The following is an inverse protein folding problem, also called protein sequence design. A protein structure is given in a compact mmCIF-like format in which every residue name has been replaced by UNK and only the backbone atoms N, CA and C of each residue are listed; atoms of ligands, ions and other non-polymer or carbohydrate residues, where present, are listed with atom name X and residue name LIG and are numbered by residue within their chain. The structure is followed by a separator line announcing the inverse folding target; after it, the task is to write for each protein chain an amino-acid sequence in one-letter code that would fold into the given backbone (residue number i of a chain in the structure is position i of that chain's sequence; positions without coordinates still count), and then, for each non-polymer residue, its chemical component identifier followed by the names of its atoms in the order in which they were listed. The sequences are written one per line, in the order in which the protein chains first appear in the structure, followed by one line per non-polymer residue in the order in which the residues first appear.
data_IF_530436491593
#
_entry.id   IF_530436491593
#
_cell.length_a   1.000
_cell.length_b   1.000
_cell.length_c   1.000
_cell.angle_alpha   90.00
_cell.angle_beta   90.00
_cell.angle_gamma   90.00
#
_symmetry.space_group_name_H-M   'P 1'
#
loop_
_entity.id
_entity.type
_entity.pdbx_description
1 polymer ?
#
# COMPACT_ATOMS: atom_id res chain seq x y z
N UNK A 1 -13.99 3.08 9.88
CA UNK A 1 -12.85 2.37 9.14
C UNK A 1 -13.72 1.85 8.05
N UNK A 2 -13.86 1.83 6.84
CA UNK A 2 -14.36 1.34 5.62
C UNK A 2 -14.07 -0.15 5.90
N UNK A 3 -15.32 -0.93 5.36
CA UNK A 3 -15.13 -2.49 5.12
C UNK A 3 -14.16 -2.61 3.84
N UNK A 4 -13.78 -1.75 3.42
CA UNK A 4 -12.92 -2.13 2.47
C UNK A 4 -11.07 -2.01 3.25
N UNK A 5 -10.97 -1.09 4.56
CA UNK A 5 -10.31 -0.86 5.01
C UNK A 5 -9.71 -2.28 5.63
N UNK A 6 -10.83 -3.32 6.12
CA UNK A 6 -10.31 -4.65 6.68
C UNK A 6 -9.46 -5.31 5.80
N UNK A 7 -10.18 -5.20 4.81
CA UNK A 7 -10.52 -6.60 3.41
C UNK A 7 -8.75 -6.30 3.28
N UNK A 8 -8.56 -4.66 2.51
CA UNK A 8 -7.13 -4.98 2.45
C UNK A 8 -6.44 -4.85 3.07
N UNK A 9 -6.34 -4.78 4.63
CA UNK A 9 -5.54 -5.06 5.94
C UNK A 9 -5.39 -6.50 5.57
N UNK A 10 -6.48 -7.29 5.79
CA UNK A 10 -6.00 -8.83 5.91
C UNK A 10 -5.35 -9.45 4.46
N UNK A 11 -6.03 -8.72 3.68
CA UNK A 11 -4.63 -9.05 2.31
C UNK A 11 -3.44 -8.92 2.25
N UNK A 12 -2.90 -7.49 3.09
CA UNK A 12 -2.10 -7.11 3.18
C UNK A 12 -0.80 -8.16 4.16
N UNK A 13 -1.89 -7.97 5.51
CA UNK A 13 -1.41 -9.01 6.80
C UNK A 13 -1.12 -10.45 6.48
N UNK A 14 -1.53 -11.35 4.99
CA UNK A 14 -1.93 -12.34 4.78
C UNK A 14 -0.62 -12.68 3.85
N UNK A 15 0.02 -11.33 3.49
CA UNK A 15 1.10 -11.42 2.47
C UNK A 15 0.27 -11.79 1.10
N UNK A 16 -0.36 -11.49 0.84
CA UNK A 16 -1.36 -11.59 -0.73
C UNK A 16 -1.37 -10.61 -1.65
N UNK A 17 -1.27 -9.18 -1.25
CA UNK A 17 -1.18 -7.97 -1.60
C UNK A 17 0.23 -7.44 -1.42
N UNK A 18 0.63 -6.86 -2.20
CA UNK A 18 2.46 -6.08 -1.95
C UNK A 18 1.62 -4.42 -1.64
N UNK A 19 2.73 -3.68 -1.15
CA UNK A 19 2.53 -1.86 -0.74
C UNK A 19 2.00 -1.42 -2.15
N UNK A 20 2.46 -2.03 -3.51
CA UNK A 20 2.17 -0.74 -4.36
C UNK A 20 0.31 -1.38 -4.92
N UNK A 21 0.14 -2.29 -4.63
CA UNK A 21 -1.73 -3.15 -4.69
C UNK A 21 -1.90 -2.40 -3.55
N UNK A 22 -1.77 -1.92 -2.40
CA UNK A 22 -2.26 -1.30 -1.40
C UNK A 22 -3.02 0.20 -1.86
N UNK A 23 -0.90 0.76 -2.47
CA UNK A 23 -0.92 2.32 -3.16
C UNK A 23 -2.53 2.72 -4.28
N UNK A 24 -2.57 1.69 -5.05
CA UNK A 24 -3.55 1.69 -6.14
C UNK A 24 -4.99 1.38 -6.25
N UNK A 25 -4.89 1.73 -4.78
CA UNK A 25 -6.45 1.75 -3.51
C UNK A 25 -7.14 3.07 -4.19
N UNK A 26 -5.80 3.70 -3.22
CA UNK A 26 -6.00 5.43 -3.05
C UNK A 26 -6.24 6.52 -4.22
N UNK A 27 -6.20 6.34 -5.41
CA UNK A 27 -6.54 7.18 -6.66
C UNK A 27 -8.11 6.79 -7.11
N UNK A 28 -8.50 5.57 -6.54
CA UNK A 28 -10.01 4.88 -6.90
C UNK A 28 -10.60 5.21 -5.76
N UNK A 29 -10.28 5.76 -4.67
CA UNK A 29 -10.80 6.28 -3.26
C UNK A 29 -11.51 5.76 -2.51
N UNK A 30 -10.77 3.83 -2.39
CA UNK A 30 -11.15 3.37 -1.89
C UNK A 30 -10.65 2.98 -0.07
N UNK A 31 -8.91 3.74 -0.54
CA UNK A 31 -8.15 3.97 0.57
C UNK A 31 -8.12 5.37 0.91
N UNK A 32 -7.31 6.19 1.83
CA UNK A 32 -6.45 7.38 2.10
C UNK A 32 -4.93 7.58 2.09
N UNK A 33 -4.42 8.22 1.39
CA UNK A 33 -3.04 8.20 2.19
C UNK A 33 -2.78 7.81 4.07
N UNK A 34 -3.37 7.97 4.77
CA UNK A 34 -3.34 7.57 6.14
C UNK A 34 -3.78 6.62 6.26
N UNK A 35 -4.55 5.57 5.79
CA UNK A 35 -4.90 4.23 6.11
C UNK A 35 -3.61 3.26 5.40
N UNK A 36 -3.19 4.32 4.06
CA UNK A 36 -2.02 3.29 3.23
C UNK A 36 -1.35 3.17 4.23
N UNK A 37 -0.58 4.39 5.15
CA UNK A 37 0.59 4.23 5.75
C UNK A 37 0.55 3.69 6.94
N UNK A 38 -0.55 2.97 7.24
CA UNK A 38 -1.47 2.17 8.44
C UNK A 38 -1.36 0.89 7.95
N UNK A 39 -1.27 0.61 7.36
CA UNK A 39 -1.59 -0.94 6.45
C UNK A 39 -0.09 -1.51 6.22
N UNK A 40 0.55 -0.27 5.34
CA UNK A 40 2.25 -0.54 4.83
C UNK A 40 3.32 -0.13 5.71
N UNK A 41 3.12 0.73 6.26
CA UNK A 41 4.12 1.65 7.15
C UNK A 41 4.63 2.59 6.25
N UNK A 42 4.44 2.59 5.00
CA UNK A 42 4.74 3.66 4.01
C UNK A 42 4.63 5.04 3.81
N UNK A 43 4.79 5.67 3.69
CA UNK A 43 4.44 7.66 3.53
C UNK A 43 4.10 7.33 1.99
N UNK A 44 2.38 7.68 1.45
CA UNK A 44 1.71 7.94 0.79
C UNK A 44 2.45 9.90 -0.28
N UNK A 45 2.44 10.16 -0.97
CA UNK A 45 2.96 9.16 -2.43
C UNK A 45 4.52 8.34 -1.93
N UNK A 46 4.31 6.98 -2.33
CA UNK A 46 5.40 6.05 -1.93
C UNK A 46 5.81 6.20 -3.01
N UNK A 47 7.37 7.28 -3.07
CA UNK A 47 8.08 7.49 -3.67
C UNK A 47 8.95 5.96 -3.70
N UNK A 48 8.77 5.64 -5.26
CA UNK A 48 9.24 4.64 -5.48
C UNK A 48 10.41 4.09 -5.25
N UNK A 49 10.89 2.41 -4.44
CA UNK A 49 11.78 2.26 -4.41
C UNK A 49 13.02 2.47 -4.90
N UNK A 50 13.86 3.35 -5.13
CA UNK A 50 15.20 3.98 -6.09
C UNK A 50 15.40 2.55 -6.11
N UNK A 51 15.25 1.83 -7.54
CA UNK A 51 16.17 0.68 -7.91
C UNK A 51 17.03 1.01 -8.30
N UNK A 52 18.05 1.03 -7.12
CA UNK A 52 19.02 0.75 -7.30
C UNK A 52 19.75 -0.41 -7.80
N UNK A 53 19.41 -0.89 -8.72
CA UNK A 53 20.64 -1.21 -10.25
C UNK A 53 22.14 -1.42 -9.68
N UNK A 54 22.28 -1.77 -8.43
CA UNK A 54 24.12 -2.00 -7.90
C UNK A 54 24.13 -3.41 -8.46
N UNK A 55 24.06 -4.07 -9.94
CA UNK A 55 24.89 -4.52 -10.47
C UNK A 55 24.91 -6.01 -10.90
N UNK A 56 24.20 -6.28 -12.34
CA UNK A 56 24.97 -7.64 -12.90
C UNK A 56 25.40 -7.50 -14.31
#
# INVERSE_FOLDING_TARGET
MSDWYETIKDYYDDKLWTPEMVRDMIPIKILTPGEYQEITGFIYPATEPVVIDLGS
#
